data_IF_804285185453
#
_entry.id   IF_804285185453
#
_cell.length_a   1.000
_cell.length_b   1.000
_cell.length_c   1.000
_cell.angle_alpha   90.00
_cell.angle_beta   90.00
_cell.angle_gamma   90.00
#
_symmetry.space_group_name_H-M   'P 1'
#
loop_
_entity.id
_entity.type
_entity.pdbx_description
1 polymer ?
#
# COMPACT_ATOMS: atom_id res chain seq x y z
N UNK A 1 -2.44 -10.41 31.51
CA UNK A 1 -3.05 -11.63 31.39
C UNK A 1 -3.75 -11.11 30.24
N UNK A 2 -4.27 -12.23 29.37
CA UNK A 2 -6.01 -11.89 28.93
C UNK A 2 -6.38 -13.07 28.15
N UNK A 3 -7.71 -13.38 28.82
CA UNK A 3 -8.42 -14.39 28.43
C UNK A 3 -9.13 -14.66 26.88
N UNK A 4 -8.68 -15.31 26.14
CA UNK A 4 -9.37 -15.41 24.34
C UNK A 4 -9.53 -16.52 24.17
N UNK A 5 -10.35 -16.88 23.26
CA UNK A 5 -11.04 -18.69 22.94
C UNK A 5 -9.79 -18.92 21.99
N UNK A 6 -9.13 -19.76 22.33
CA UNK A 6 -7.82 -20.65 21.57
C UNK A 6 -7.76 -20.46 20.21
N UNK A 7 -9.36 -21.00 19.46
CA UNK A 7 -9.59 -20.62 17.98
C UNK A 7 -9.30 -19.40 17.63
N UNK A 8 -8.94 -18.09 18.10
CA UNK A 8 -8.50 -17.28 18.15
C UNK A 8 -6.95 -16.73 18.08
N UNK A 9 -6.00 -17.54 18.87
CA UNK A 9 -4.91 -17.51 18.97
C UNK A 9 -4.11 -18.24 18.00
N UNK A 10 -3.15 -17.37 17.28
CA UNK A 10 -2.20 -18.24 16.22
C UNK A 10 -0.75 -18.17 17.11
N UNK A 11 -0.44 -19.47 17.31
CA UNK A 11 0.99 -20.19 18.00
C UNK A 11 2.05 -19.00 17.09
N UNK A 12 2.91 -19.08 17.77
CA UNK A 12 4.62 -18.54 17.42
C UNK A 12 5.23 -19.89 17.51
N UNK A 13 6.33 -19.56 16.53
CA UNK A 13 7.36 -20.89 16.16
C UNK A 13 8.35 -20.03 16.90
N UNK A 14 9.67 -20.64 17.67
CA UNK A 14 11.03 -20.33 18.39
C UNK A 14 11.43 -19.21 17.50
N UNK A 15 11.66 -19.55 16.21
CA UNK A 15 12.26 -18.73 15.10
C UNK A 15 12.24 -17.67 14.88
N UNK A 16 10.88 -17.18 15.36
CA UNK A 16 10.61 -15.48 14.49
C UNK A 16 10.41 -14.25 16.00
N UNK A 17 11.47 -13.33 16.19
CA UNK A 17 11.28 -12.28 17.33
C UNK A 17 9.93 -11.72 17.17
N UNK A 18 9.81 -11.47 18.65
CA UNK A 18 8.71 -11.12 19.20
C UNK A 18 8.05 -9.51 18.21
N UNK A 19 9.61 -8.84 18.12
CA UNK A 19 9.59 -7.42 17.52
C UNK A 19 9.20 -7.56 15.82
N UNK A 20 9.50 -8.51 15.31
CA UNK A 20 8.69 -9.01 14.14
C UNK A 20 7.31 -9.56 14.19
N UNK A 21 7.13 -10.57 15.07
CA UNK A 21 5.74 -11.50 15.37
C UNK A 21 5.00 -10.39 15.48
N UNK A 22 4.90 -9.49 16.18
CA UNK A 22 3.92 -8.31 16.22
C UNK A 22 3.46 -7.42 15.32
N UNK A 23 4.49 -7.86 14.35
CA UNK A 23 3.74 -6.60 13.06
C UNK A 23 2.66 -7.93 12.36
N UNK A 24 2.41 -8.61 12.59
CA UNK A 24 1.46 -10.03 11.71
C UNK A 24 -0.02 -9.11 11.29
N UNK A 25 -0.21 -8.40 12.43
CA UNK A 25 -1.74 -7.75 12.60
C UNK A 25 -1.74 -6.90 11.32
N UNK A 26 -1.19 -5.47 11.54
CA UNK A 26 -0.96 -4.80 10.57
C UNK A 26 -0.53 -5.14 9.02
N UNK A 27 0.77 -6.17 9.01
CA UNK A 27 0.64 -6.83 7.78
C UNK A 27 -0.42 -7.73 6.90
N UNK A 28 -0.70 -8.16 8.02
CA UNK A 28 -2.22 -9.44 7.56
C UNK A 28 -3.20 -8.09 6.83
N UNK A 29 -3.53 -6.93 7.37
CA UNK A 29 -4.07 -5.96 6.18
C UNK A 29 -3.47 -6.01 4.91
N UNK A 30 -2.08 -5.84 4.90
CA UNK A 30 -1.51 -5.40 3.40
C UNK A 30 -1.60 -6.56 2.48
N UNK A 31 -1.72 -7.47 3.27
CA UNK A 31 -1.27 -8.66 2.36
C UNK A 31 -2.93 -8.70 1.71
N UNK A 32 -4.57 -8.84 2.78
CA UNK A 32 -5.44 -8.84 1.86
C UNK A 32 -5.68 -7.23 1.33
N UNK A 33 -5.25 -6.24 1.25
CA UNK A 33 -5.13 -5.18 0.38
C UNK A 33 -4.81 -5.28 -0.95
N UNK A 34 -3.32 -6.35 -1.00
CA UNK A 34 -2.89 -6.77 -2.29
C UNK A 34 -3.62 -7.63 -2.91
N UNK A 35 -4.31 -8.70 -2.49
CA UNK A 35 -4.87 -9.39 -2.95
C UNK A 35 -6.76 -8.65 -3.41
N UNK A 36 -7.44 -8.15 -2.81
CA UNK A 36 -8.28 -7.22 -3.02
C UNK A 36 -7.93 -5.98 -4.65
N UNK A 37 -6.79 -5.25 -4.17
CA UNK A 37 -6.52 -4.77 -5.31
C UNK A 37 -6.26 -5.27 -7.00
N UNK A 38 -5.70 -6.68 -6.79
CA UNK A 38 -5.41 -7.49 -8.07
C UNK A 38 -4.12 -6.89 -8.58
N UNK A 39 -3.13 -6.85 -7.75
CA UNK A 39 -2.05 -6.26 -7.98
C UNK A 39 -1.07 -7.31 -9.04
N UNK A 40 -0.76 -7.33 -10.05
CA UNK A 40 0.18 -8.31 -10.86
C UNK A 40 1.66 -8.20 -11.35
N UNK A 41 2.23 -8.54 -11.62
CA UNK A 41 4.03 -8.83 -12.04
C UNK A 41 3.79 -7.44 -12.94
N UNK A 42 4.81 -6.76 -12.81
CA UNK A 42 5.46 -5.87 -14.00
C UNK A 42 4.08 -4.35 -14.02
N UNK A 43 3.13 -4.35 -12.69
CA UNK A 43 2.30 -3.49 -12.85
C UNK A 43 3.07 -2.29 -12.12
N UNK A 44 2.90 -1.16 -12.27
CA UNK A 44 3.25 0.40 -12.09
C UNK A 44 2.78 0.61 -10.34
N UNK A 45 3.67 0.69 -9.34
CA UNK A 45 2.75 1.19 -8.01
C UNK A 45 3.32 2.34 -7.44
N UNK A 46 1.96 3.45 -7.31
CA UNK A 46 2.72 4.23 -6.45
C UNK A 46 2.12 4.29 -4.94
N UNK A 47 2.96 4.33 -3.90
CA UNK A 47 2.42 4.46 -2.28
C UNK A 47 2.84 5.87 -2.26
N UNK A 48 1.42 6.93 -1.54
CA UNK A 48 1.97 7.87 -1.00
C UNK A 48 1.38 7.74 0.05
N UNK A 49 2.64 8.08 0.89
CA UNK A 49 3.14 7.90 2.21
C UNK A 49 3.53 6.71 2.19
N UNK A 50 5.11 7.12 3.02
CA UNK A 50 5.94 5.86 3.44
C UNK A 50 6.08 5.71 4.97
N UNK A 51 5.02 5.63 5.90
CA UNK A 51 4.98 5.39 7.27
C UNK A 51 5.27 4.21 7.33
N UNK A 52 5.26 3.28 8.49
CA UNK A 52 5.12 1.95 8.82
C UNK A 52 4.16 1.05 7.79
N UNK A 53 2.96 1.57 7.62
CA UNK A 53 2.22 0.52 6.66
C UNK A 53 2.38 0.78 5.50
N UNK A 54 3.01 2.34 4.74
CA UNK A 54 3.05 2.54 3.41
C UNK A 54 4.33 1.77 2.79
N UNK A 55 5.47 1.43 3.98
CA UNK A 55 6.96 1.11 3.76
C UNK A 55 6.19 -0.95 3.74
N UNK A 56 6.01 -1.34 4.26
CA UNK A 56 4.65 -2.77 4.26
C UNK A 56 4.09 -3.14 2.90
N UNK A 57 3.84 -2.12 2.39
CA UNK A 57 3.07 -1.95 0.55
C UNK A 57 4.18 -1.75 -0.15
N UNK A 58 5.03 -1.45 -0.01
CA UNK A 58 6.18 -0.92 -0.91
C UNK A 58 6.74 -2.41 -0.78
N UNK A 59 7.27 -3.41 0.08
CA UNK A 59 7.77 -4.53 -0.11
C UNK A 59 6.75 -5.88 -0.27
N UNK A 60 5.96 -5.27 -0.14
CA UNK A 60 4.74 -6.06 -0.74
C UNK A 60 4.96 -6.17 -2.22
N UNK A 61 4.79 -5.07 -2.44
CA UNK A 61 4.71 -4.70 -4.25
C UNK A 61 5.55 -5.18 -4.77
N UNK A 62 6.97 -4.95 -4.32
CA UNK A 62 8.05 -5.74 -4.99
C UNK A 62 8.15 -7.27 -4.58
N UNK A 63 7.71 -7.86 -3.53
CA UNK A 63 7.59 -9.12 -3.62
C UNK A 63 6.38 -9.77 -4.62
N UNK A 64 5.70 -8.76 -5.18
CA UNK A 64 4.56 -9.84 -6.17
C UNK A 64 5.07 -9.21 -7.44
N UNK A 65 6.07 -8.48 -7.60
CA UNK A 65 6.94 -8.40 -8.90
C UNK A 65 6.30 -7.08 -9.76
N UNK A 66 5.80 -6.30 -8.63
CA UNK A 66 5.55 -4.73 -9.35
C UNK A 66 6.83 -4.30 -9.51
N UNK A 67 6.44 -3.67 -10.78
CA UNK A 67 8.05 -2.27 -11.36
C UNK A 67 7.29 -1.40 -12.29
N UNK A 68 7.34 -0.05 -12.06
CA UNK A 68 8.39 0.68 -11.47
C UNK A 68 7.67 0.77 -9.91
N UNK A 69 8.19 0.60 -8.57
CA UNK A 69 7.35 1.03 -7.09
C UNK A 69 8.03 2.17 -6.60
N UNK A 70 6.83 3.46 -6.86
CA UNK A 70 7.20 4.67 -6.49
C UNK A 70 6.36 5.18 -5.71
N UNK A 71 7.61 5.74 -4.52
CA UNK A 71 6.44 6.34 -3.41
C UNK A 71 6.53 7.88 -3.05
N UNK A 72 6.08 8.49 -2.50
CA UNK A 72 5.60 9.81 -2.04
C UNK A 72 5.60 10.13 -0.95
N UNK A 73 6.63 11.12 -0.38
CA UNK A 73 6.89 10.58 0.81
C UNK A 73 7.94 12.08 1.19
N UNK A 74 7.38 12.93 2.18
CA UNK A 74 7.41 14.45 1.96
C UNK A 74 8.82 14.13 3.14
N UNK A 75 9.16 13.69 4.36
CA UNK A 75 9.65 13.55 5.54
C UNK A 75 11.00 12.64 4.80
N UNK A 76 12.20 13.10 4.89
CA UNK A 76 13.61 12.76 3.93
C UNK A 76 13.94 11.51 4.87
N UNK A 77 13.65 11.21 6.41
CA UNK A 77 14.03 9.65 6.67
C UNK A 77 13.54 8.57 6.19
N UNK A 78 11.93 9.05 6.37
CA UNK A 78 10.84 8.03 5.87
C UNK A 78 10.87 8.25 4.07
N UNK A 79 11.44 8.67 3.69
CA UNK A 79 11.94 8.50 2.01
C UNK A 79 13.13 7.68 2.02
N UNK A 80 14.03 7.81 2.72
CA UNK A 80 15.22 6.68 3.06
C UNK A 80 14.87 5.90 3.27
N UNK A 81 14.33 5.70 4.41
CA UNK A 81 13.44 4.01 4.55
C UNK A 81 12.76 3.28 3.49
N UNK A 82 11.95 4.08 2.70
CA UNK A 82 11.10 3.68 1.42
C UNK A 82 12.64 3.04 0.66
N UNK A 83 13.14 3.69 0.41
CA UNK A 83 14.09 3.41 -0.92
C UNK A 83 14.44 1.62 0.01
N UNK A 84 15.15 1.98 1.14
CA UNK A 84 15.60 0.21 1.74
C UNK A 84 14.72 -0.87 1.29
N UNK A 85 13.73 0.15 1.51
CA UNK A 85 11.97 -1.29 1.47
C UNK A 85 11.91 -1.41 0.33
N UNK A 86 12.40 -1.04 -0.62
CA UNK A 86 12.48 -1.60 -2.22
C UNK A 86 11.61 -0.69 -3.31
N UNK A 87 11.45 0.53 -2.77
CA UNK A 87 10.85 1.66 -3.84
C UNK A 87 12.30 1.92 -4.77
N UNK A 88 11.66 1.89 -5.88
CA UNK A 88 12.65 2.13 -6.93
C UNK A 88 13.01 3.87 -7.40
N UNK A 89 11.87 4.59 -6.64
CA UNK A 89 12.05 5.73 -6.95
C UNK A 89 11.41 6.34 -5.31
N UNK A 90 11.65 7.66 -4.92
CA UNK A 90 10.84 8.57 -4.10
C UNK A 90 10.72 9.97 -4.69
N UNK A 91 9.51 10.45 -4.60
CA UNK A 91 9.18 11.35 -5.00
C UNK A 91 9.12 12.95 -3.64
N UNK A 92 9.37 13.55 -3.40
CA UNK A 92 9.27 14.27 -2.24
C UNK A 92 8.68 15.53 -2.11
N UNK A 93 8.88 16.06 -3.25
CA UNK A 93 7.96 17.74 -3.70
C UNK A 93 7.00 17.14 -4.40
N UNK A 94 5.59 17.01 -3.44
CA UNK A 94 4.03 17.17 -3.82
C UNK A 94 3.71 17.63 -5.16
N UNK A 95 4.20 18.78 -5.24
CA UNK A 95 3.58 20.03 -6.97
C UNK A 95 3.81 18.72 -7.59
N UNK A 96 4.75 18.29 -8.01
CA UNK A 96 5.91 17.66 -8.99
C UNK A 96 5.00 16.38 -9.02
N UNK A 97 4.34 16.12 -7.98
CA UNK A 97 4.21 14.05 -8.02
C UNK A 97 3.94 13.83 -9.66
N UNK A 98 2.80 14.38 -9.88
CA UNK A 98 2.13 13.69 -11.18
C UNK A 98 2.94 14.08 -12.48
N UNK A 99 3.77 15.16 -12.43
CA UNK A 99 4.92 15.01 -13.43
C UNK A 99 5.67 13.92 -12.99
N UNK A 100 6.00 14.10 -12.36
CA UNK A 100 7.30 12.95 -12.19
C UNK A 100 7.19 11.42 -11.89
N UNK A 101 5.79 10.92 -11.86
CA UNK A 101 4.93 9.97 -12.00
C UNK A 101 4.55 9.67 -13.21
N UNK A 102 4.18 10.52 -13.81
CA UNK A 102 4.14 10.56 -15.51
C UNK A 102 5.54 9.92 -16.24
N UNK A 103 6.36 10.71 -16.12
CA UNK A 103 7.73 10.30 -16.16
C UNK A 103 8.50 8.92 -16.02
N UNK A 104 7.92 8.81 -15.15
CA UNK A 104 8.49 6.92 -14.45
C UNK A 104 7.46 6.13 -15.10
N UNK A 105 6.32 6.62 -15.67
CA UNK A 105 5.51 5.62 -16.18
C UNK A 105 5.45 5.37 -17.75
N UNK A 106 5.86 6.17 -18.47
CA UNK A 106 5.69 6.78 -19.39
C UNK A 106 4.89 7.56 -19.82
N UNK A 107 4.16 8.27 -19.30
CA UNK A 107 3.53 9.52 -19.83
C UNK A 107 1.68 8.96 -19.06
N UNK A 108 1.89 7.31 -19.27
CA UNK A 108 0.53 6.97 -18.73
C UNK A 108 0.12 7.05 -17.07
N UNK A 109 0.63 7.21 -16.12
CA UNK A 109 0.28 6.78 -14.78
C UNK A 109 0.91 5.94 -14.44
N UNK A 110 -0.21 5.41 -13.56
CA UNK A 110 0.07 4.26 -11.85
C UNK A 110 -0.87 3.33 -12.77
N UNK A 111 -0.63 1.90 -13.09
CA UNK A 111 -0.93 0.85 -12.83
C UNK A 111 -2.41 0.84 -11.38
N UNK A 112 -1.07 1.03 -10.47
CA UNK A 112 -1.71 1.02 -8.74
C UNK A 112 -1.66 1.94 -7.91
N UNK A 113 -2.39 2.64 -7.22
CA UNK A 113 -1.87 3.76 -6.34
C UNK A 113 -2.33 3.25 -5.26
N UNK A 114 -1.86 3.59 -4.15
CA UNK A 114 -1.86 2.80 -2.79
C UNK A 114 -2.17 4.32 -1.87
N UNK A 115 -3.40 4.25 -1.36
CA UNK A 115 -3.23 5.78 -0.39
C UNK A 115 -3.30 4.92 0.80
N UNK A 116 -2.51 5.58 1.78
CA UNK A 116 -1.91 4.73 3.56
C UNK A 116 -1.69 5.99 4.54
N UNK A 117 -2.54 7.14 4.05
CA UNK A 117 -2.51 8.08 5.04
C UNK A 117 -3.54 8.25 5.53
N UNK A 118 -4.40 8.76 4.74
CA UNK A 118 -6.01 9.06 5.14
C UNK A 118 -6.30 10.35 5.05
N UNK A 119 -5.88 11.37 4.41
CA UNK A 119 -6.14 12.40 3.82
C UNK A 119 -6.71 12.65 2.86
N UNK A 120 -7.92 13.39 3.03
CA UNK A 120 -8.69 13.83 2.08
C UNK A 120 -8.24 14.39 0.35
N UNK A 121 -7.26 15.62 0.31
CA UNK A 121 -6.39 15.98 -0.66
C UNK A 121 -5.59 14.83 -1.07
N UNK A 122 -4.99 13.38 -0.44
CA UNK A 122 -4.40 12.52 -0.89
C UNK A 122 -5.25 11.77 -1.41
N UNK A 123 -6.31 11.47 -1.12
CA UNK A 123 -7.53 10.65 -2.16
C UNK A 123 -7.42 11.27 -3.81
N UNK A 124 -7.59 12.68 -3.27
CA UNK A 124 -8.05 13.29 -4.89
C UNK A 124 -6.75 13.08 -5.39
N UNK A 125 -6.03 13.64 -5.19
CA UNK A 125 -4.40 13.29 -5.96
C UNK A 125 -3.83 12.25 -6.38
N UNK A 126 -4.26 10.92 -5.39
CA UNK A 126 -4.17 9.76 -5.73
C UNK A 126 -4.49 9.28 -7.32
N UNK A 127 -6.85 9.54 -7.50
CA UNK A 127 -7.13 9.50 -8.27
C UNK A 127 -6.27 9.92 -9.51
N UNK A 128 -5.59 11.11 -10.19
CA UNK A 128 -4.94 11.60 -10.93
C UNK A 128 -3.65 11.21 -11.15
N UNK A 129 -3.01 10.44 -10.53
CA UNK A 129 -1.84 9.30 -10.36
C UNK A 129 -2.14 8.26 -11.29
N UNK A 130 -3.34 7.79 -11.40
CA UNK A 130 -3.56 6.61 -12.07
C UNK A 130 -3.55 7.08 -13.08
N UNK A 131 -3.60 5.69 -14.17
CA UNK A 131 -3.84 5.26 -15.72
C UNK A 131 -4.88 5.32 -15.94
N UNK A 132 -5.39 4.85 -17.09
CA UNK A 132 -6.54 4.52 -17.78
C UNK A 132 -6.35 3.44 -17.50
N UNK A 133 -7.85 3.03 -16.94
CA UNK A 133 -7.90 1.35 -16.63
C UNK A 133 -7.14 1.09 -14.90
N UNK A 134 -6.71 2.08 -14.55
CA UNK A 134 -5.99 2.05 -13.07
C UNK A 134 -6.46 1.80 -12.01
N UNK A 135 -6.10 1.55 -10.59
CA UNK A 135 -6.81 1.21 -9.93
C UNK A 135 -6.16 2.16 -8.40
N UNK A 136 -7.08 2.46 -7.57
CA UNK A 136 -6.56 3.35 -6.22
C UNK A 136 -7.24 2.08 -4.85
N UNK A 137 -5.83 1.51 -4.39
CA UNK A 137 -6.54 0.97 -2.87
C UNK A 137 -6.52 2.52 -2.31
N UNK A 138 -7.74 2.34 -1.60
CA UNK A 138 -8.28 3.22 -0.49
C UNK A 138 -7.84 2.31 0.90
N UNK A 139 -6.69 2.50 1.35
CA UNK A 139 -6.41 2.18 2.61
C UNK A 139 -6.32 2.71 4.01
N UNK A 140 -5.43 3.99 3.93
CA UNK A 140 -5.64 4.97 4.77
C UNK A 140 -7.26 5.52 5.33
N UNK A 141 -6.84 5.64 6.63
CA UNK A 141 -8.24 5.60 7.73
C UNK A 141 -8.54 7.35 7.28
N UNK A 142 -9.86 7.58 7.36
CA UNK A 142 -10.33 9.16 7.28
C UNK A 142 -11.28 9.52 8.88
N UNK A 143 -11.38 10.13 8.67
CA UNK A 143 -12.85 10.55 9.52
C UNK A 143 -13.79 10.33 8.83
N UNK A 144 -14.95 9.84 9.85
CA UNK A 144 -16.33 9.57 9.32
C UNK A 144 -17.05 10.45 8.67
N UNK A 145 -16.90 11.50 8.73
CA UNK A 145 -17.20 12.58 7.92
C UNK A 145 -16.38 13.13 6.86
N UNK A 146 -15.36 12.34 6.41
CA UNK A 146 -14.64 13.16 5.41
C UNK A 146 -15.09 12.68 4.08
N UNK A 147 -15.05 13.80 3.40
CA UNK A 147 -15.85 13.41 2.03
C UNK A 147 -14.57 14.12 0.72
N UNK A 148 -14.59 13.43 -0.39
CA UNK A 148 -13.91 13.88 -1.26
C UNK A 148 -15.04 14.14 -2.80
N UNK A 149 -14.55 14.98 -3.13
CA UNK A 149 -14.95 15.00 -4.40
C UNK A 149 -14.70 14.36 -5.91
N UNK A 150 -15.14 13.47 -6.46
CA UNK A 150 -14.71 12.62 -7.77
C UNK A 150 -16.10 13.28 -8.98
N UNK A 151 -15.31 13.40 -9.92
CA UNK A 151 -15.56 13.30 -10.91
C UNK A 151 -16.19 12.41 -12.09
N UNK A 152 -17.38 11.77 -12.01
CA UNK A 152 -17.72 10.35 -12.47
C UNK A 152 -17.70 10.20 -13.81
N UNK A 153 -17.71 11.61 -14.71
CA UNK A 153 -16.80 11.42 -16.14
C UNK A 153 -15.53 10.77 -16.46
N UNK A 154 -14.87 11.51 -15.74
CA UNK A 154 -13.23 11.02 -15.91
C UNK A 154 -13.21 9.54 -15.36
N UNK A 155 -14.07 8.88 -14.09
CA UNK A 155 -14.00 7.59 -13.64
C UNK A 155 -14.00 6.72 -15.08
N UNK A 156 -15.53 7.17 -15.62
CA UNK A 156 -16.43 6.49 -16.80
C UNK A 156 -15.55 6.31 -17.78
N UNK A 157 -14.89 7.33 -18.45
CA UNK A 157 -14.20 7.61 -19.70
C UNK A 157 -12.55 6.74 -19.66
N UNK A 158 -12.21 6.41 -18.11
CA UNK A 158 -10.91 6.13 -18.28
C UNK A 158 -11.02 4.70 -17.51
N UNK A 159 -12.45 4.44 -17.17
CA UNK A 159 -12.30 2.73 -16.93
C UNK A 159 -11.46 2.46 -15.54
N UNK A 160 -11.72 3.42 -14.59
CA UNK A 160 -10.81 3.56 -13.43
C UNK A 160 -12.01 2.83 -12.34
N UNK A 161 -11.08 2.51 -11.16
CA UNK A 161 -11.65 1.51 -10.00
C UNK A 161 -11.08 1.98 -8.38
N UNK A 162 -11.82 2.11 -7.93
CA UNK A 162 -11.76 2.39 -6.30
C UNK A 162 -12.06 1.29 -5.27
N UNK A 163 -11.09 0.75 -4.69
CA UNK A 163 -11.32 -0.06 -3.90
C UNK A 163 -10.70 -0.16 -2.83
N UNK A 164 -11.68 -0.38 -1.32
CA UNK A 164 -11.36 0.12 -0.44
C UNK A 164 -11.05 -1.77 0.23
N UNK A 165 -10.40 -1.88 1.64
CA UNK A 165 -9.95 -2.54 2.21
C UNK A 165 -9.60 -2.43 3.40
N UNK A 166 -10.14 -2.97 4.75
CA UNK A 166 -9.86 -2.92 6.06
C UNK A 166 -9.62 -4.16 6.24
N UNK A 167 -8.55 -4.46 7.64
CA UNK A 167 -8.15 -5.47 8.39
C UNK A 167 -8.18 -7.11 7.87
N UNK A 168 -6.90 -7.84 8.07
CA UNK A 168 -6.73 -8.95 7.96
C UNK A 168 -7.38 -9.36 8.16
N UNK A 169 -8.04 -10.93 7.85
CA UNK A 169 -8.81 -11.78 8.47
C UNK A 169 -8.17 -13.26 8.07
N UNK A 170 -8.42 -14.10 9.39
CA UNK A 170 -8.12 -15.57 9.08
C UNK A 170 -6.88 -15.87 8.38
N UNK A 171 -7.10 -16.36 7.01
CA UNK A 171 -5.69 -16.73 6.29
C UNK A 171 -4.80 -15.22 5.73
N UNK A 172 -5.56 -14.84 5.43
CA UNK A 172 -4.30 -13.59 5.62
C UNK A 172 -3.29 -12.94 6.88
N UNK A 173 -3.46 -13.50 7.71
CA UNK A 173 -3.03 -13.30 9.27
C UNK A 173 -2.10 -14.63 9.25
N UNK A 174 -2.53 -15.80 8.79
CA UNK A 174 -1.24 -16.66 8.37
C UNK A 174 -0.31 -16.30 7.62
N UNK A 175 -0.82 -15.99 6.62
CA UNK A 175 0.24 -15.70 5.39
C UNK A 175 1.31 -14.48 5.83
N UNK A 176 0.97 -13.83 6.36
CA UNK A 176 1.42 -12.42 7.09
C UNK A 176 2.50 -13.16 7.68
N UNK A 177 2.09 -13.89 8.43
CA UNK A 177 3.24 -14.52 9.92
C UNK A 177 4.08 -15.66 8.89
N UNK A 178 3.59 -16.13 7.94
CA UNK A 178 4.24 -16.96 7.28
C UNK A 178 5.11 -16.33 6.40
N UNK A 179 5.19 -14.89 5.81
CA UNK A 179 6.45 -14.30 5.05
C UNK A 179 7.05 -13.59 6.40
N UNK A 180 6.73 -13.38 7.00
CA UNK A 180 7.54 -12.89 8.61
C UNK A 180 8.56 -13.83 8.92
N UNK A 181 8.10 -15.08 9.10
CA UNK A 181 8.91 -15.65 9.67
C UNK A 181 9.90 -16.26 8.30
N UNK A 182 9.74 -16.09 7.14
CA UNK A 182 10.58 -16.27 6.06
C UNK A 182 11.82 -15.25 5.87
N UNK A 183 11.61 -14.39 6.51
CA UNK A 183 12.38 -13.43 6.27
C UNK A 183 12.31 -12.31 5.12
N UNK A 184 11.07 -12.35 4.52
CA UNK A 184 10.50 -11.84 3.01
C UNK A 184 10.39 -10.59 3.28
N UNK A 185 10.50 -9.65 4.54
CA UNK A 185 10.31 -8.15 4.60
C UNK A 185 11.84 -8.04 5.53
N UNK A 186 11.68 -6.56 5.56
CA UNK A 186 12.93 -5.90 5.90
C UNK A 186 12.50 -4.96 7.29
#
# INVERSE_FOLDING_TARGET
YVAIPARLVIPLGDEIADSVACLTEPFSCVVRASKKIGLSVAESVVVIGAGPVGNMHIQMARLLGAAPIIAVELNPQRAELARQCGADSVITDPERALEQIKALTEGRGADVVIESVGHPELYQQALTFMRPGGRLLAFGLTDAETEIAIKPLEIILKEQRIQGSVAGMGEDMHQALHLLSHQRFI
#
